data_IF_829582768814
#
_entry.id   IF_829582768814
#
_cell.length_a   1.000
_cell.length_b   1.000
_cell.length_c   1.000
_cell.angle_alpha   90.00
_cell.angle_beta   90.00
_cell.angle_gamma   90.00
#
_symmetry.space_group_name_H-M   'P 1'
#
loop_
_entity.id
_entity.type
_entity.pdbx_description
1 polymer ?
#
# COMPACT_ATOMS: atom_id res chain seq x y z
N UNK A 1 1.16 12.25 -4.94
CA UNK A 1 1.91 12.62 -5.45
C UNK A 1 3.14 12.46 -6.13
N UNK A 2 3.18 11.68 -6.76
CA UNK A 2 4.20 10.92 -7.48
C UNK A 2 4.49 11.55 -8.73
N UNK A 3 6.00 11.30 -8.91
CA UNK A 3 6.36 11.28 -10.39
C UNK A 3 5.77 11.18 -11.53
N UNK A 4 6.04 11.83 -12.69
CA UNK A 4 4.74 11.27 -13.68
C UNK A 4 3.78 11.72 -13.92
N UNK A 5 2.84 11.63 -12.29
CA UNK A 5 1.26 11.72 -12.17
C UNK A 5 1.11 13.38 -11.84
N UNK A 6 1.82 14.08 -10.90
CA UNK A 6 1.93 15.72 -10.90
C UNK A 6 3.28 15.90 -10.94
N UNK A 7 3.38 17.47 -11.32
CA UNK A 7 2.20 17.90 -12.35
C UNK A 7 1.68 17.18 -13.37
N UNK A 8 0.12 17.68 -13.92
CA UNK A 8 -0.20 17.03 -14.57
C UNK A 8 0.49 17.25 -16.15
N UNK A 9 1.01 16.06 -17.01
CA UNK A 9 1.02 16.61 -18.38
C UNK A 9 0.07 16.79 -19.23
N UNK A 10 -0.13 17.93 -19.68
CA UNK A 10 -0.70 17.46 -21.32
C UNK A 10 -0.17 18.27 -22.39
N UNK A 11 -0.19 17.75 -23.45
CA UNK A 11 0.90 18.01 -24.51
C UNK A 11 0.03 18.83 -25.07
N UNK A 12 0.64 19.78 -25.48
CA UNK A 12 -0.13 21.09 -26.51
C UNK A 12 -0.52 20.34 -27.82
N UNK A 13 -1.53 21.09 -28.57
CA UNK A 13 -1.49 20.42 -29.60
C UNK A 13 -0.49 20.71 -30.87
N UNK A 14 0.28 19.88 -31.85
CA UNK A 14 1.27 20.15 -32.56
C UNK A 14 0.65 21.10 -33.74
N UNK A 15 0.10 21.70 -33.65
CA UNK A 15 -0.55 23.09 -34.72
C UNK A 15 -0.91 24.14 -33.50
N UNK A 16 -0.58 24.20 -32.24
CA UNK A 16 -0.65 25.18 -32.05
C UNK A 16 0.20 26.15 -31.61
N UNK A 17 0.56 27.44 -32.60
CA UNK A 17 1.37 28.26 -32.32
C UNK A 17 1.42 28.81 -30.96
N UNK A 18 0.67 29.09 -30.30
CA UNK A 18 0.82 30.00 -29.19
C UNK A 18 1.62 29.52 -28.09
N UNK A 19 1.50 28.38 -28.46
CA UNK A 19 2.08 27.28 -27.18
C UNK A 19 3.94 27.07 -27.85
N UNK A 20 4.00 27.64 -29.05
CA UNK A 20 5.09 27.64 -29.91
C UNK A 20 6.05 28.94 -29.49
N UNK A 21 4.85 30.16 -28.86
CA UNK A 21 5.83 31.14 -28.99
C UNK A 21 4.98 31.88 -27.95
N UNK A 22 5.24 31.30 -26.47
CA UNK A 22 4.62 31.96 -24.91
C UNK A 22 4.86 33.39 -25.25
N UNK A 23 3.72 33.97 -24.20
CA UNK A 23 3.74 35.46 -23.62
C UNK A 23 3.35 35.27 -22.27
N UNK A 24 3.77 36.10 -21.52
CA UNK A 24 3.04 36.29 -20.53
C UNK A 24 1.31 36.90 -19.95
N UNK A 25 0.99 36.14 -19.92
CA UNK A 25 -0.85 35.79 -19.47
C UNK A 25 -1.30 34.69 -20.32
N UNK A 26 -0.41 33.67 -21.46
CA UNK A 26 -0.49 32.63 -21.15
C UNK A 26 -0.84 31.51 -20.37
N UNK A 27 -1.70 30.48 -20.93
CA UNK A 27 -1.77 29.57 -19.71
C UNK A 27 -1.05 28.03 -20.26
N UNK A 28 -0.39 27.53 -19.16
CA UNK A 28 0.34 26.36 -19.17
C UNK A 28 -0.38 25.44 -17.81
N UNK A 29 -0.82 23.84 -18.26
CA UNK A 29 -1.36 23.40 -17.32
C UNK A 29 0.00 23.30 -16.62
N UNK A 30 1.05 22.63 -16.82
CA UNK A 30 2.13 22.68 -16.05
C UNK A 30 2.18 23.29 -14.90
N UNK A 31 2.18 25.03 -15.41
CA UNK A 31 2.58 26.09 -14.41
C UNK A 31 1.63 26.48 -14.07
N UNK A 32 -0.18 25.95 -14.33
CA UNK A 32 -1.06 26.19 -13.04
C UNK A 32 -0.87 25.15 -12.17
N UNK A 33 -0.19 23.89 -12.60
CA UNK A 33 -0.04 22.95 -11.60
C UNK A 33 0.89 22.76 -10.08
N UNK A 34 2.02 23.88 -10.82
CA UNK A 34 2.97 24.25 -9.78
C UNK A 34 2.67 25.06 -9.08
N UNK A 35 1.97 26.30 -9.48
CA UNK A 35 0.99 27.15 -8.60
C UNK A 35 -0.02 26.45 -7.76
N UNK A 36 -0.23 26.01 -8.29
CA UNK A 36 -1.73 24.85 -7.28
C UNK A 36 -0.68 24.57 -5.84
N UNK A 37 0.54 24.08 -6.19
CA UNK A 37 0.77 23.42 -4.87
C UNK A 37 1.55 24.31 -4.38
N UNK A 38 1.97 25.11 -4.71
CA UNK A 38 1.99 26.47 -3.59
C UNK A 38 1.11 27.08 -3.26
N UNK A 39 0.37 27.27 -3.46
CA UNK A 39 -0.91 27.77 -3.14
C UNK A 39 -1.89 26.47 -1.38
N UNK A 40 -1.30 25.16 -2.04
CA UNK A 40 -1.82 24.38 -1.25
C UNK A 40 -0.65 24.57 -0.26
N UNK A 41 0.32 25.39 -0.10
CA UNK A 41 1.61 25.05 1.08
C UNK A 41 0.77 26.33 1.76
N UNK A 42 1.16 27.49 1.12
CA UNK A 42 -0.05 28.76 1.98
C UNK A 42 -0.73 28.51 2.46
N UNK A 43 -1.96 28.18 1.37
CA UNK A 43 -3.25 27.82 2.43
C UNK A 43 -3.19 26.89 3.68
N UNK A 44 -2.15 25.76 4.17
CA UNK A 44 -2.45 24.99 4.88
C UNK A 44 -2.23 25.81 6.30
N UNK A 45 -2.75 25.84 6.94
CA UNK A 45 -2.91 27.09 8.40
C UNK A 45 -2.51 26.59 9.63
N UNK A 46 -2.42 24.84 9.74
CA UNK A 46 -2.26 24.19 10.80
C UNK A 46 -0.82 23.03 10.52
N UNK A 47 -1.41 22.28 9.37
CA UNK A 47 -0.80 20.63 9.15
C UNK A 47 -0.98 20.78 7.33
N UNK A 48 -0.11 20.69 6.67
CA UNK A 48 0.31 19.89 5.26
C UNK A 48 0.71 18.93 5.45
N UNK A 49 -0.24 17.61 5.18
CA UNK A 49 0.08 16.15 4.86
C UNK A 49 0.07 16.03 3.09
N UNK A 50 1.20 15.36 2.88
CA UNK A 50 1.65 15.15 1.88
C UNK A 50 2.07 13.04 1.59
N UNK A 51 1.41 12.85 0.57
CA UNK A 51 1.73 10.98 0.43
C UNK A 51 2.27 11.21 -1.13
N UNK A 52 2.75 10.26 -1.01
CA UNK A 52 2.98 9.47 -2.77
C UNK A 52 3.24 7.85 -2.40
N UNK A 53 3.25 7.25 -3.81
CA UNK A 53 3.39 5.86 -3.80
C UNK A 53 4.66 5.47 -3.89
N UNK A 54 5.50 4.90 -2.72
CA UNK A 54 6.94 4.78 -2.76
C UNK A 54 7.64 3.38 -3.62
N UNK A 55 6.47 2.61 -3.69
CA UNK A 55 6.28 1.24 -4.48
C UNK A 55 5.43 0.78 -5.04
N UNK A 56 5.98 0.07 -6.04
CA UNK A 56 5.14 -0.84 -6.84
C UNK A 56 4.32 -2.25 -6.68
N UNK A 57 3.40 -2.33 -6.43
CA UNK A 57 2.59 -3.54 -5.36
C UNK A 57 3.24 -4.84 -6.56
N UNK A 58 3.39 -4.50 -7.88
CA UNK A 58 3.56 -5.85 -8.85
C UNK A 58 4.67 -6.19 -8.60
N UNK A 59 5.80 -5.60 -8.76
CA UNK A 59 7.52 -5.79 -9.09
C UNK A 59 7.98 -5.28 -8.04
N UNK A 60 7.59 -4.63 -7.32
CA UNK A 60 8.08 -4.21 -5.81
C UNK A 60 9.36 -2.67 -6.14
N UNK A 61 9.19 -2.81 -7.58
CA UNK A 61 10.34 -1.54 -8.23
C UNK A 61 9.88 -0.05 -7.63
N UNK A 62 10.82 0.64 -6.92
CA UNK A 62 10.98 1.94 -6.50
C UNK A 62 10.29 3.03 -7.13
N UNK A 63 9.46 3.69 -6.67
CA UNK A 63 8.63 4.90 -7.09
C UNK A 63 9.13 5.95 -6.63
N UNK A 64 9.43 7.23 -6.88
CA UNK A 64 9.59 8.40 -6.94
C UNK A 64 8.25 9.20 -6.26
N UNK A 65 8.48 10.52 -5.17
CA UNK A 65 7.66 11.50 -5.08
C UNK A 65 7.77 12.14 -6.24
N UNK A 66 6.90 13.30 -6.40
CA UNK A 66 6.59 14.12 -7.40
C UNK A 66 8.06 15.54 -7.20
N UNK A 67 8.55 15.66 -8.26
CA UNK A 67 9.34 16.70 -8.14
C UNK A 67 9.60 18.09 -7.38
N UNK A 68 8.00 18.18 -7.38
CA UNK A 68 7.91 19.62 -5.83
C UNK A 68 7.97 19.15 -4.51
N UNK A 69 7.24 17.37 -4.82
CA UNK A 69 7.48 17.48 -2.94
C UNK A 69 9.60 17.53 -2.85
N UNK A 70 10.02 16.50 -3.54
CA UNK A 70 11.61 16.51 -3.76
C UNK A 70 11.87 17.94 -3.57
N UNK A 71 11.31 18.92 -4.60
CA UNK A 71 12.11 20.49 -3.96
C UNK A 71 11.61 20.75 -2.69
N UNK A 72 10.76 20.19 -2.34
CA UNK A 72 9.65 21.51 -0.43
C UNK A 72 11.13 20.28 1.03
N UNK A 73 11.07 18.97 0.41
CA UNK A 73 11.35 18.30 1.44
C UNK A 73 13.46 18.63 1.11
N UNK A 74 14.30 18.87 0.08
CA UNK A 74 15.07 19.29 -0.35
C UNK A 74 15.17 20.57 0.59
N UNK A 75 14.45 21.84 0.54
CA UNK A 75 14.23 23.19 1.23
C UNK A 75 14.62 22.89 2.21
N UNK A 76 13.17 21.78 2.76
CA UNK A 76 13.35 21.78 4.41
C UNK A 76 14.62 21.41 5.33
N UNK A 77 15.00 20.03 4.56
CA UNK A 77 16.31 19.80 5.05
C UNK A 77 17.77 20.66 4.89
N UNK A 78 17.83 21.36 3.89
CA UNK A 78 19.11 22.45 3.41
C UNK A 78 19.05 23.74 5.31
N UNK A 79 17.78 23.97 5.26
CA UNK A 79 16.91 24.76 6.43
C UNK A 79 17.29 25.08 7.50
N UNK A 80 17.26 22.99 8.14
CA UNK A 80 16.42 22.56 9.57
C UNK A 80 17.45 21.56 9.72
N UNK A 81 18.00 21.39 11.00
CA UNK A 81 18.70 20.37 11.65
C UNK A 81 17.62 19.85 12.74
N UNK A 82 17.97 18.64 13.43
CA UNK A 82 17.43 17.72 14.66
C UNK A 82 17.81 18.78 15.86
N UNK A 83 17.47 18.73 16.82
CA UNK A 83 17.81 19.06 18.15
C UNK A 83 19.08 17.79 18.40
N UNK A 84 20.13 17.67 18.85
CA UNK A 84 21.17 17.11 19.38
C UNK A 84 21.59 16.78 17.95
N UNK A 85 21.91 17.37 17.18
CA UNK A 85 22.69 17.42 15.46
C UNK A 85 23.60 18.78 15.34
N UNK A 86 23.45 19.37 16.14
CA UNK A 86 24.23 20.73 16.11
C UNK A 86 25.73 20.58 15.65
N UNK A 87 26.40 19.82 15.68
CA UNK A 87 27.95 19.42 15.23
C UNK A 87 28.09 18.64 14.30
N UNK A 88 27.06 18.11 13.80
CA UNK A 88 26.46 17.40 12.35
C UNK A 88 27.18 18.68 10.71
N UNK A 89 28.08 17.52 10.29
CA UNK A 89 28.14 18.62 8.79
C UNK A 89 26.28 18.58 8.30
N UNK A 90 26.27 19.33 7.44
CA UNK A 90 25.31 19.86 6.17
C UNK A 90 24.57 18.85 5.92
N UNK A 91 25.14 17.99 5.20
CA UNK A 91 24.55 16.48 4.65
C UNK A 91 24.06 15.27 5.47
N UNK A 92 24.58 15.43 6.48
CA UNK A 92 24.64 15.04 7.45
C UNK A 92 23.20 14.75 8.16
N UNK A 93 22.91 16.38 8.86
CA UNK A 93 22.18 16.74 9.82
C UNK A 93 20.80 16.91 8.60
N UNK A 94 20.58 17.17 7.07
CA UNK A 94 19.89 17.30 6.13
C UNK A 94 19.10 15.92 5.82
N UNK A 95 19.97 15.02 5.55
CA UNK A 95 19.64 13.62 5.48
C UNK A 95 18.55 12.80 6.89
N UNK A 96 18.96 13.51 8.03
CA UNK A 96 18.11 13.02 9.40
C UNK A 96 16.60 13.46 9.41
N UNK A 97 16.99 15.28 8.94
CA UNK A 97 15.72 15.85 8.50
C UNK A 97 14.61 15.23 7.41
N UNK A 98 15.11 15.04 6.67
CA UNK A 98 14.37 14.11 5.54
C UNK A 98 14.03 12.64 6.08
N UNK A 99 14.61 12.23 6.87
CA UNK A 99 14.46 11.09 7.40
C UNK A 99 13.34 10.81 8.31
N UNK A 100 13.46 11.84 9.02
CA UNK A 100 12.70 12.26 10.28
C UNK A 100 10.74 12.60 9.99
N UNK A 101 11.08 13.53 8.74
CA UNK A 101 9.61 13.88 8.02
C UNK A 101 9.17 13.01 7.59
N UNK A 102 9.98 12.16 6.69
CA UNK A 102 9.63 11.11 5.38
C UNK A 102 9.16 9.58 6.55
N UNK A 103 8.08 9.17 6.50
CA UNK A 103 6.89 8.10 6.96
C UNK A 103 7.00 6.75 6.08
N UNK A 104 7.57 5.80 6.36
CA UNK A 104 7.56 4.46 5.31
C UNK A 104 6.20 3.77 5.98
N UNK A 105 4.83 3.92 5.01
CA UNK A 105 4.03 3.16 5.36
C UNK A 105 3.68 1.31 5.16
N UNK A 106 3.51 0.40 6.18
CA UNK A 106 3.30 -0.74 5.96
C UNK A 106 2.59 -1.25 4.74
N UNK A 107 2.66 -2.10 3.87
CA UNK A 107 2.14 -2.47 2.61
C UNK A 107 0.61 -2.85 3.02
N UNK A 108 0.67 -3.73 4.22
CA UNK A 108 -0.37 -4.54 4.63
C UNK A 108 -1.38 -3.68 5.85
N UNK A 109 -2.51 -3.48 6.23
CA UNK A 109 -3.19 -2.81 7.16
C UNK A 109 -3.05 -3.66 8.25
N UNK A 110 -3.05 -4.92 8.36
CA UNK A 110 -3.07 -5.69 9.43
C UNK A 110 -1.10 -6.21 9.60
N UNK A 111 -0.19 -5.25 9.45
CA UNK A 111 0.54 -5.51 10.17
C UNK A 111 0.76 -4.59 11.38
N UNK A 112 1.97 -5.95 11.65
CA UNK A 112 1.79 -5.47 13.56
C UNK A 112 2.48 -4.15 13.80
N UNK A 113 3.92 -3.27 12.60
CA UNK A 113 4.06 -2.33 12.97
C UNK A 113 3.00 -1.16 13.39
N UNK A 114 1.74 -1.45 12.79
CA UNK A 114 0.74 -0.22 12.54
C UNK A 114 -0.13 -0.42 13.93
N UNK A 115 -0.27 -1.47 15.01
CA UNK A 115 -0.30 -1.58 16.17
C UNK A 115 0.02 -1.27 17.20
N UNK A 116 1.59 -0.93 16.52
CA UNK A 116 2.54 -0.49 18.10
C UNK A 116 2.30 1.00 18.47
N UNK A 117 2.52 1.50 19.62
CA UNK A 117 2.23 2.64 20.26
C UNK A 117 3.05 3.15 19.87
N UNK A 118 2.68 4.67 19.26
CA UNK A 118 3.68 5.79 18.44
C UNK A 118 3.04 6.34 18.12
N UNK A 119 3.57 7.47 17.14
CA UNK A 119 2.77 8.65 16.52
C UNK A 119 1.17 8.04 15.29
N UNK A 120 1.72 7.00 14.76
CA UNK A 120 0.63 6.98 13.96
C UNK A 120 -0.22 5.40 14.25
N UNK A 121 -0.43 4.69 15.60
CA UNK A 121 -0.77 3.73 16.16
C UNK A 121 -2.46 3.62 15.62
N UNK A 122 -2.87 2.52 14.50
CA UNK A 122 -3.96 2.68 13.34
C UNK A 122 -4.74 2.47 14.69
N UNK A 123 -6.17 2.98 13.73
CA UNK A 123 -7.81 2.73 14.62
C UNK A 123 -8.14 2.16 14.76
N UNK A 124 -8.12 1.27 13.65
CA UNK A 124 -8.61 0.21 12.64
C UNK A 124 -8.39 -1.47 13.50
N UNK A 125 -9.33 -0.59 14.81
CA UNK A 125 -9.42 -2.44 15.57
C UNK A 125 -9.75 -3.89 14.75
N UNK A 126 -10.59 -3.69 13.77
CA UNK A 126 -10.75 -4.86 13.27
C UNK A 126 -9.77 -5.87 12.37
N UNK A 127 -8.65 -5.10 12.37
CA UNK A 127 -7.58 -5.61 11.75
C UNK A 127 -6.52 -6.14 13.19
N UNK A 128 -6.69 -5.68 14.86
CA UNK A 128 -5.79 -6.27 15.17
C UNK A 128 -5.82 -7.56 15.94
N UNK A 129 -6.86 -8.74 15.75
CA UNK A 129 -6.67 -10.27 15.65
C UNK A 129 -5.44 -10.43 14.43
N UNK A 130 -5.96 -10.37 13.01
CA UNK A 130 -4.74 -10.38 12.61
C UNK A 130 -3.32 -9.98 13.05
N UNK A 131 -3.25 -8.91 13.02
CA UNK A 131 -2.01 -8.18 13.37
C UNK A 131 -0.82 -8.71 14.70
N UNK A 132 -1.93 -8.83 15.56
CA UNK A 132 -1.37 -10.00 17.14
C UNK A 132 -1.69 -11.21 16.61
N UNK A 133 -1.70 -11.52 15.36
CA UNK A 133 -1.67 -13.75 15.11
C UNK A 133 -3.24 -14.04 16.51
N UNK A 134 -3.83 -13.84 16.99
CA UNK A 134 -4.99 -14.35 17.74
C UNK A 134 -5.62 -14.65 16.89
N UNK A 135 -5.52 -15.30 15.47
CA UNK A 135 -6.28 -15.96 15.09
C UNK A 135 -6.18 -17.82 15.03
N UNK A 136 -7.41 -18.09 14.54
CA UNK A 136 -7.42 -19.48 15.17
C UNK A 136 -7.71 -19.75 13.60
N UNK A 137 -6.56 -21.20 13.72
CA UNK A 137 -6.60 -21.71 12.00
C UNK A 137 -8.01 -22.38 11.98
N UNK A 138 -8.51 -22.90 10.23
CA UNK A 138 -9.66 -23.61 10.40
C UNK A 138 -9.63 -24.72 10.30
N UNK A 139 -9.74 -25.42 11.41
CA UNK A 139 -10.14 -27.07 11.90
C UNK A 139 -10.16 -27.67 10.24
N UNK A 140 -10.03 -29.02 10.59
CA UNK A 140 -9.73 -30.15 9.61
C UNK A 140 -11.18 -29.93 8.94
N UNK A 141 -11.35 -29.85 7.65
CA UNK A 141 -12.60 -30.06 7.26
C UNK A 141 -13.50 -31.07 6.87
N UNK A 142 -13.13 -32.48 6.58
CA UNK A 142 -13.29 -33.69 6.85
C UNK A 142 -13.37 -34.46 8.28
N UNK A 143 -14.49 -34.16 8.83
CA UNK A 143 -15.25 -34.15 10.14
C UNK A 143 -16.06 -35.64 9.79
N UNK A 144 -16.01 -36.71 11.01
CA UNK A 144 -16.88 -37.47 10.64
C UNK A 144 -17.87 -37.31 10.76
N UNK A 145 -18.97 -37.35 9.78
CA UNK A 145 -20.30 -37.98 10.02
C UNK A 145 -21.11 -38.80 10.41
N UNK A 146 -21.69 -39.04 11.79
CA UNK A 146 -22.43 -40.09 11.82
C UNK A 146 -23.53 -40.46 10.60
N UNK A 147 -22.81 -41.64 10.21
CA UNK A 147 -23.96 -42.28 8.64
C UNK A 147 -24.43 -43.80 9.43
N UNK A 148 -26.23 -43.60 8.84
CA UNK A 148 -26.36 -44.81 8.94
C UNK A 148 -27.02 -45.51 7.41
N UNK A 149 -26.18 -46.51 6.84
CA UNK A 149 -26.44 -47.00 5.98
C UNK A 149 -27.82 -47.38 5.94
N UNK A 150 -28.91 -46.95 5.20
CA UNK A 150 -30.30 -47.51 4.56
C UNK A 150 -29.98 -48.56 4.40
N UNK A 151 -31.40 -49.71 4.45
CA UNK A 151 -31.86 -50.80 3.81
C UNK A 151 -31.82 -51.22 2.51
N UNK A 152 -31.89 -49.83 1.90
CA UNK A 152 -32.30 -50.05 0.47
C UNK A 152 -31.58 -48.50 -0.10
N UNK A 153 -30.58 -48.94 -1.28
CA UNK A 153 -29.95 -47.53 -1.45
C UNK A 153 -30.19 -47.99 -3.43
N UNK A 154 -30.94 -46.93 -3.99
CA UNK A 154 -31.35 -46.66 -5.77
C UNK A 154 -29.98 -46.86 -6.31
N UNK A 155 -29.99 -48.17 -7.47
CA UNK A 155 -29.04 -48.11 -8.80
C UNK A 155 -28.36 -47.08 -8.87
N UNK A 156 -28.93 -45.74 -8.99
CA UNK A 156 -28.43 -44.71 -9.92
C UNK A 156 -27.82 -43.66 -8.44
N UNK A 157 -28.14 -44.13 -7.42
CA UNK A 157 -26.93 -43.26 -6.39
C UNK A 157 -25.96 -43.90 -6.05
N UNK A 158 -25.50 -45.00 -6.73
CA UNK A 158 -23.93 -45.57 -7.01
C UNK A 158 -23.03 -45.20 -7.99
N UNK A 159 -23.87 -45.27 -8.94
CA UNK A 159 -23.30 -44.78 -10.47
C UNK A 159 -23.05 -43.23 -10.27
N UNK A 160 -23.49 -42.54 -9.64
CA UNK A 160 -23.01 -41.04 -9.46
C UNK A 160 -21.51 -40.73 -8.56
N UNK A 161 -21.36 -41.80 -8.09
CA UNK A 161 -20.07 -41.94 -7.31
C UNK A 161 -18.95 -42.02 -7.94
N UNK A 162 -18.48 -41.35 -9.55
CA UNK A 162 -16.80 -41.38 -9.92
C UNK A 162 -16.18 -41.48 -9.30
N UNK A 163 -15.57 -43.49 -9.12
CA UNK A 163 -14.46 -43.60 -8.40
C UNK A 163 -14.02 -43.17 -6.75
N UNK A 164 -14.97 -44.01 -5.99
CA UNK A 164 -14.53 -44.31 -4.76
C UNK A 164 -13.18 -45.19 -4.23
N UNK A 165 -12.22 -45.25 -4.55
CA UNK A 165 -11.23 -46.04 -4.32
C UNK A 165 -11.04 -46.21 -3.04
N UNK A 166 -11.77 -47.38 -2.48
CA UNK A 166 -11.77 -48.69 -1.51
C UNK A 166 -10.62 -48.77 -0.94
N UNK A 167 -10.82 -47.69 0.20
CA UNK A 167 -8.99 -47.90 1.03
C UNK A 167 -8.88 -49.19 1.75
N UNK A 168 -8.10 -50.13 1.57
CA UNK A 168 -8.26 -51.32 2.60
C UNK A 168 -9.20 -51.48 3.42
N UNK A 169 -9.97 -52.57 3.71
CA UNK A 169 -10.26 -53.11 4.63
C UNK A 169 -10.12 -54.96 4.67
N UNK A 170 -9.50 -54.79 5.61
CA UNK A 170 -8.38 -56.29 5.95
C UNK A 170 -9.40 -57.32 6.10
N UNK A 171 -9.34 -58.76 5.64
CA UNK A 171 -9.12 -60.01 5.65
C UNK A 171 -10.18 -60.61 6.55
N UNK A 172 -11.63 -61.18 5.92
CA UNK A 172 -11.99 -62.16 6.78
C UNK A 172 -11.65 -63.50 6.18
N UNK A 173 -11.35 -63.97 7.61
CA UNK A 173 -11.11 -65.51 7.86
C UNK A 173 -12.23 -66.27 7.71
N UNK A 174 -12.87 -66.86 7.10
CA UNK A 174 -13.50 -68.24 7.01
C UNK A 174 -13.14 -69.72 7.86
N UNK A 175 -13.36 -69.95 8.38
CA UNK A 175 -13.37 -71.10 8.75
C UNK A 175 -14.82 -72.03 8.26
#
# INVERSE_FOLDING_TARGET
MNDGVYPRQLAPLGFDLMSQKPKRGDRSRRDDDRYLFLEALISAQQKLYISYIGRSIQDNSERFPSVLVQELIDYIGQSHYLPGDEALNCDESEARVKAHLTCLHTRMPFDPQNYQPGERQSYAREWLPAASQAGKAHSEFVQPLPFTLPETVPLERYNDSGHIRCGHFSRCVCR
#
